data_IF_571082980491
#
_entry.id   IF_571082980491
#
_cell.length_a   1.000
_cell.length_b   1.000
_cell.length_c   1.000
_cell.angle_alpha   90.00
_cell.angle_beta   90.00
_cell.angle_gamma   90.00
#
_symmetry.space_group_name_H-M   'P 1'
#
loop_
_entity.id
_entity.type
_entity.pdbx_description
1 polymer ?
#
# COMPACT_ATOMS: atom_id res chain seq x y z
N UNK A 1 -2.56 24.39 8.81
CA UNK A 1 -1.10 25.37 8.19
C UNK A 1 0.00 23.82 8.84
N UNK A 2 0.15 23.20 10.06
CA UNK A 2 1.23 22.55 10.42
C UNK A 2 1.09 21.43 9.53
N UNK A 3 -0.81 20.61 9.18
CA UNK A 3 -0.37 19.38 8.69
C UNK A 3 -0.36 19.16 7.07
N UNK A 4 -0.22 20.31 6.38
CA UNK A 4 -0.33 20.94 5.08
C UNK A 4 1.63 20.65 4.81
N UNK A 5 1.77 21.22 5.63
CA UNK A 5 3.20 20.80 5.98
C UNK A 5 4.36 19.66 6.16
N UNK A 6 3.42 18.76 6.88
CA UNK A 6 3.57 17.14 7.10
C UNK A 6 3.41 16.65 6.19
N UNK A 7 2.00 16.73 5.87
CA UNK A 7 1.51 15.76 4.44
C UNK A 7 2.74 16.45 3.07
N UNK A 8 3.21 17.57 2.81
CA UNK A 8 4.17 17.96 1.73
C UNK A 8 5.86 17.29 1.98
N UNK A 9 5.89 17.36 3.23
CA UNK A 9 7.30 16.76 3.93
C UNK A 9 7.38 14.71 3.30
N UNK A 10 5.86 14.34 4.13
CA UNK A 10 6.18 13.06 3.49
C UNK A 10 5.81 12.74 2.01
N UNK A 11 5.06 13.52 1.22
CA UNK A 11 5.45 13.25 -0.39
C UNK A 11 6.16 13.36 -0.62
N UNK A 12 7.05 14.43 -0.58
CA UNK A 12 8.53 14.49 -1.54
C UNK A 12 9.22 13.37 -0.53
N UNK A 13 9.26 13.00 0.50
CA UNK A 13 9.92 11.87 0.67
C UNK A 13 9.97 10.79 0.22
N UNK A 14 8.62 10.54 0.26
CA UNK A 14 8.02 8.91 -0.64
C UNK A 14 8.65 9.25 -1.95
N UNK A 15 7.85 10.20 -2.62
CA UNK A 15 8.14 10.95 -4.01
C UNK A 15 10.01 10.35 -4.63
N UNK A 16 10.84 10.95 -3.56
CA UNK A 16 12.23 10.49 -4.06
C UNK A 16 12.54 9.09 -4.09
N UNK A 17 12.19 8.33 -2.87
CA UNK A 17 12.28 6.74 -2.39
C UNK A 17 11.40 5.86 -4.00
N UNK A 18 10.41 6.11 -4.22
CA UNK A 18 9.96 5.99 -5.58
C UNK A 18 10.57 6.00 -6.73
N UNK A 19 11.34 7.03 -7.17
CA UNK A 19 11.96 7.56 -8.35
C UNK A 19 13.51 6.52 -8.29
N UNK A 20 13.98 6.74 -7.13
CA UNK A 20 15.82 6.53 -7.16
C UNK A 20 15.36 4.85 -6.05
N UNK A 21 14.05 4.09 -6.09
CA UNK A 21 14.14 3.39 -5.76
C UNK A 21 15.24 2.61 -4.56
N UNK A 22 15.54 3.69 -3.69
CA UNK A 22 15.98 3.80 -1.83
C UNK A 22 15.11 3.40 -1.05
N UNK A 23 15.83 3.15 0.12
CA UNK A 23 15.21 2.31 1.07
C UNK A 23 15.44 3.56 1.80
N UNK A 24 14.13 3.22 3.21
CA UNK A 24 13.79 4.30 3.73
C UNK A 24 14.42 4.06 4.85
N UNK A 25 15.79 3.68 5.14
CA UNK A 25 17.09 3.90 5.79
C UNK A 25 18.18 5.23 5.20
N UNK A 26 17.73 6.60 5.27
CA UNK A 26 18.93 7.21 4.93
C UNK A 26 19.93 7.38 5.86
N UNK A 27 21.41 7.97 5.53
CA UNK A 27 22.44 8.61 6.23
C UNK A 27 22.93 8.00 7.12
N UNK A 28 22.96 7.43 8.06
CA UNK A 28 23.81 6.60 9.20
C UNK A 28 23.85 5.24 9.57
N UNK A 29 23.31 4.14 8.78
CA UNK A 29 23.32 2.42 8.97
C UNK A 29 23.95 1.99 7.60
N UNK A 30 24.61 0.96 7.70
CA UNK A 30 24.40 0.52 6.41
C UNK A 30 23.29 -0.32 6.31
N UNK A 31 22.41 0.28 5.35
CA UNK A 31 21.48 -0.25 4.93
C UNK A 31 21.77 -1.27 3.81
N UNK A 32 22.49 -2.10 3.85
CA UNK A 32 22.56 -3.14 2.61
C UNK A 32 21.70 -4.22 2.93
N UNK A 33 20.11 -4.43 3.60
CA UNK A 33 19.33 -5.21 3.29
C UNK A 33 18.74 -5.39 2.63
N UNK A 34 19.11 -5.82 1.32
CA UNK A 34 17.99 -6.49 0.39
C UNK A 34 16.51 -6.09 0.84
N UNK A 35 15.93 -5.34 0.00
CA UNK A 35 14.18 -4.82 0.43
C UNK A 35 13.17 -6.25 0.45
N UNK A 36 13.83 -7.28 -0.07
CA UNK A 36 12.82 -8.93 0.17
C UNK A 36 13.45 -9.46 1.24
N UNK A 37 14.45 -9.24 1.97
CA UNK A 37 15.24 -9.67 3.45
C UNK A 37 14.19 -8.75 4.26
N UNK A 38 13.89 -7.46 4.25
CA UNK A 38 13.58 -6.71 5.10
C UNK A 38 11.80 -7.15 4.97
N UNK A 39 11.30 -7.62 4.09
CA UNK A 39 10.07 -7.73 3.85
C UNK A 39 9.39 -9.24 4.83
N UNK A 40 10.49 -9.82 4.16
CA UNK A 40 10.78 -11.35 4.90
C UNK A 40 10.52 -11.19 6.77
N UNK A 41 11.50 -10.33 7.53
CA UNK A 41 11.45 -9.78 8.78
C UNK A 41 10.47 -9.27 9.27
N UNK A 42 9.29 -8.42 8.59
CA UNK A 42 8.34 -7.91 8.88
C UNK A 42 7.04 -8.70 8.46
N UNK A 43 7.03 -10.12 8.21
CA UNK A 43 5.89 -10.96 8.05
C UNK A 43 5.55 -12.23 6.80
N UNK A 44 6.09 -10.91 5.91
CA UNK A 44 6.00 -11.60 4.58
C UNK A 44 6.64 -13.18 4.26
N UNK A 45 6.02 -14.07 4.11
CA UNK A 45 6.42 -15.64 3.43
C UNK A 45 7.43 -15.22 2.41
N UNK A 46 8.43 -16.14 1.83
CA UNK A 46 9.18 -16.20 0.62
C UNK A 46 8.14 -16.77 -0.66
N UNK A 47 7.20 -17.57 0.16
CA UNK A 47 6.10 -17.91 -1.18
C UNK A 47 5.47 -16.51 -1.88
N UNK A 48 4.71 -16.06 -0.72
CA UNK A 48 3.89 -14.68 -0.80
C UNK A 48 5.10 -13.58 -1.79
N UNK A 49 6.14 -13.60 -1.28
CA UNK A 49 7.10 -12.41 -1.88
C UNK A 49 7.41 -13.02 -3.31
N UNK A 50 7.27 -14.04 -4.22
CA UNK A 50 8.02 -14.90 -4.95
C UNK A 50 6.59 -14.68 -6.32
N UNK A 51 5.14 -14.29 -5.60
CA UNK A 51 4.12 -14.38 -6.26
C UNK A 51 3.66 -12.97 -6.82
N UNK A 52 4.12 -12.02 -6.18
CA UNK A 52 4.00 -10.64 -6.60
C UNK A 52 5.37 -10.09 -7.44
N UNK A 53 5.24 -8.67 -8.01
CA UNK A 53 6.36 -7.68 -8.78
C UNK A 53 7.03 -7.75 -7.60
N UNK A 54 8.37 -7.71 -8.20
CA UNK A 54 9.49 -7.63 -7.31
C UNK A 54 9.98 -6.37 -6.82
N UNK A 55 9.37 -5.53 -8.19
CA UNK A 55 9.16 -4.31 -8.28
C UNK A 55 8.82 -3.07 -7.16
N UNK A 56 7.66 -3.95 -6.51
CA UNK A 56 6.73 -3.38 -5.43
C UNK A 56 6.92 -3.83 -4.08
N UNK A 57 7.94 -4.74 -4.08
CA UNK A 57 8.99 -5.13 -2.79
C UNK A 57 9.67 -3.68 -2.64
N UNK A 58 9.39 -2.71 -2.11
CA UNK A 58 10.16 -1.53 -1.65
C UNK A 58 11.30 -1.44 0.15
N UNK A 59 10.69 -2.41 0.69
CA UNK A 59 11.67 -2.33 1.82
C UNK A 59 10.81 -1.56 2.94
N UNK A 60 9.56 -0.38 2.60
CA UNK A 60 8.65 0.40 3.45
C UNK A 60 7.96 -0.14 4.82
N UNK A 61 7.20 -1.16 4.66
CA UNK A 61 6.69 -1.59 5.65
C UNK A 61 6.69 -1.92 6.69
N UNK A 62 5.97 -2.16 7.87
CA UNK A 62 6.32 -2.32 9.23
C UNK A 62 5.76 -3.94 9.64
N UNK A 63 4.69 -4.18 8.70
CA UNK A 63 3.95 -5.90 9.01
C UNK A 63 3.46 -6.21 7.59
N UNK A 64 2.50 -7.51 7.60
CA UNK A 64 2.09 -8.01 6.89
C UNK A 64 0.67 -8.11 7.47
N UNK A 65 0.04 -7.56 6.78
CA UNK A 65 -1.70 -6.86 7.07
C UNK A 65 -2.63 -8.10 6.48
N UNK A 66 -2.14 -8.42 4.87
CA UNK A 66 -2.83 -9.29 4.47
C UNK A 66 -2.39 -10.56 4.69
N UNK A 67 -1.60 -11.00 6.10
CA UNK A 67 -1.46 -12.36 7.03
C UNK A 67 -2.71 -12.56 8.48
N UNK A 68 -2.90 -11.18 8.64
CA UNK A 68 -3.82 -10.75 9.73
C UNK A 68 -5.62 -10.76 9.15
N UNK A 69 -5.86 -10.07 7.80
CA UNK A 69 -6.69 -10.04 7.48
C UNK A 69 -7.30 -11.40 7.19
N UNK A 70 -8.67 -11.76 7.27
CA UNK A 70 -9.36 -13.18 7.05
C UNK A 70 -9.92 -12.85 5.10
N UNK A 71 -9.07 -12.34 4.27
CA UNK A 71 -9.39 -12.65 3.13
C UNK A 71 -10.07 -13.62 2.27
N UNK A 72 -11.39 -13.24 1.70
CA UNK A 72 -11.90 -14.69 1.00
C UNK A 72 -12.06 -14.25 -0.16
N UNK A 73 -12.61 -15.03 -1.10
CA UNK A 73 -12.39 -14.94 -2.72
C UNK A 73 -14.15 -13.73 -3.13
N UNK A 74 -13.63 -13.21 -3.79
CA UNK A 74 -14.63 -12.24 -4.00
C UNK A 74 -15.21 -11.01 -3.62
N UNK A 75 -14.46 -11.03 -2.29
CA UNK A 75 -14.01 -9.56 -1.59
C UNK A 75 -13.78 -8.40 -2.39
N UNK A 76 -14.29 -7.37 -1.91
CA UNK A 76 -13.57 -5.94 -2.60
C UNK A 76 -12.52 -5.45 -1.12
N UNK A 77 -11.00 -4.86 -1.45
CA UNK A 77 -10.72 -4.52 -0.53
C UNK A 77 -9.66 -3.76 -0.82
N UNK A 78 -9.62 -2.74 0.29
CA UNK A 78 -8.93 -1.42 0.12
C UNK A 78 -7.89 -1.35 1.24
N UNK A 79 -6.60 -0.92 0.45
CA UNK A 79 -5.62 -0.82 1.13
C UNK A 79 -4.73 0.85 0.91
N UNK A 80 -4.55 1.27 2.31
CA UNK A 80 -4.77 2.59 2.76
C UNK A 80 -3.07 2.68 2.36
N UNK A 81 -3.14 3.66 1.33
CA UNK A 81 -0.91 3.83 1.92
C UNK A 81 -0.45 2.84 0.91
N UNK A 82 -1.06 2.34 -0.64
CA UNK A 82 -0.54 1.29 -1.04
C UNK A 82 1.26 1.10 -1.46
N UNK A 83 1.45 2.05 -1.37
CA UNK A 83 3.03 2.74 -2.42
C UNK A 83 3.18 2.21 -3.66
N UNK A 84 4.02 0.87 -3.60
CA UNK A 84 4.16 0.26 -5.04
C UNK A 84 3.24 -0.63 -5.18
N UNK A 85 2.46 -0.88 -3.89
CA UNK A 85 1.07 -2.24 -4.51
C UNK A 85 1.78 -3.98 -3.62
N UNK A 86 2.37 -3.94 -3.25
CA UNK A 86 2.87 -5.26 -2.08
C UNK A 86 1.62 -5.39 -1.69
N UNK A 87 0.83 -5.16 -0.55
CA UNK A 87 0.08 -5.43 -0.05
C UNK A 87 -1.10 -5.42 -0.94
N UNK A 88 -1.94 -4.89 -1.98
CA UNK A 88 -2.77 -5.42 -2.67
C UNK A 88 -2.49 -5.68 -3.74
N UNK A 89 -1.15 -6.13 -4.31
CA UNK A 89 -1.02 -7.56 -5.13
C UNK A 89 -1.32 -8.62 -4.55
N UNK A 90 -0.64 -8.81 -3.18
CA UNK A 90 -1.01 -9.74 -2.00
C UNK A 90 -2.74 -10.17 -1.92
N UNK A 91 -3.52 -9.25 -1.39
CA UNK A 91 -4.96 -9.08 -1.42
C UNK A 91 -5.48 -9.82 -2.73
N UNK A 92 -5.00 -9.06 -4.06
CA UNK A 92 -5.24 -9.41 -5.28
C UNK A 92 -5.61 -10.71 -4.87
N UNK A 93 -4.10 -11.44 -4.96
CA UNK A 93 -4.08 -12.91 -5.06
C UNK A 93 -4.98 -14.22 -3.98
N UNK A 94 -5.18 -13.42 -3.17
CA UNK A 94 -6.11 -14.25 -2.53
C UNK A 94 -7.89 -13.64 -2.67
N UNK A 95 -7.88 -12.32 -2.92
CA UNK A 95 -9.53 -12.29 -3.53
C UNK A 95 -9.82 -13.13 -4.60
N UNK A 96 -8.71 -13.60 -5.45
CA UNK A 96 -9.04 -14.07 -6.26
C UNK A 96 -9.84 -13.16 -7.63
N UNK A 97 -9.98 -13.65 -9.03
CA UNK A 97 -10.19 -12.86 -10.05
C UNK A 97 -11.99 -12.49 -10.17
N UNK A 98 -12.41 -12.81 -9.09
CA UNK A 98 -13.86 -12.59 -8.69
C UNK A 98 -14.03 -10.91 -7.70
N UNK A 99 -13.27 -11.46 -6.85
CA UNK A 99 -12.36 -10.20 -5.92
C UNK A 99 -12.05 -9.09 -6.53
N UNK A 100 -11.91 -7.75 -5.77
CA UNK A 100 -11.58 -6.59 -6.29
C UNK A 100 -10.51 -5.82 -5.52
N UNK A 101 -9.60 -5.60 -5.87
CA UNK A 101 -8.02 -4.60 -5.08
C UNK A 101 -8.31 -3.41 -5.20
N UNK A 102 -8.26 -2.36 -4.34
CA UNK A 102 -8.32 -0.95 -4.60
C UNK A 102 -7.15 -0.42 -3.94
N UNK A 103 -6.21 0.29 -4.13
CA UNK A 103 -4.92 0.88 -3.52
C UNK A 103 -5.04 2.26 -3.94
N UNK A 104 -4.90 2.99 -2.64
CA UNK A 104 -4.89 4.52 -2.53
C UNK A 104 -3.69 4.84 -1.58
N UNK A 105 -2.28 5.72 -2.54
CA UNK A 105 -1.48 6.69 -2.22
C UNK A 105 -1.38 7.83 -2.48
N UNK A 106 -1.02 8.64 -1.43
CA UNK A 106 -1.14 10.53 -1.69
C UNK A 106 -0.03 10.81 -2.52
N UNK A 107 1.22 9.67 -3.30
CA UNK A 107 2.36 9.94 -3.72
C UNK A 107 2.00 9.61 -5.44
N UNK A 108 2.06 10.33 -6.61
CA UNK A 108 1.58 10.33 -7.54
C UNK A 108 2.87 9.12 -8.48
N UNK A 109 4.20 9.62 -7.55
CA UNK A 109 4.99 8.55 -8.18
C UNK A 109 5.08 7.11 -7.73
N UNK A 110 4.10 6.61 -6.94
CA UNK A 110 3.99 5.28 -5.92
C UNK A 110 2.50 5.03 -6.84
N UNK A 111 1.50 5.78 -6.91
CA UNK A 111 0.65 5.40 -7.74
C UNK A 111 1.27 4.65 -9.18
N UNK A 112 2.13 5.45 -10.15
CA UNK A 112 2.81 5.21 -11.14
C UNK A 112 2.90 3.96 -11.07
N UNK A 113 3.91 4.09 -10.21
CA UNK A 113 4.66 2.95 -9.64
C UNK A 113 3.90 1.30 -9.96
N UNK A 114 2.67 1.34 -8.87
CA UNK A 114 2.17 0.31 -8.89
C UNK A 114 0.92 -0.05 -9.72
N UNK A 115 0.59 1.00 -10.54
CA UNK A 115 0.22 0.83 -11.89
C UNK A 115 0.90 0.29 -13.74
N UNK A 116 2.52 0.66 -13.50
CA UNK A 116 2.95 0.23 -14.10
C UNK A 116 3.63 -1.42 -13.96
N UNK A 117 3.55 -1.46 -12.30
CA UNK A 117 3.41 -3.22 -11.97
C UNK A 117 2.08 -4.07 -12.25
N UNK A 118 1.22 -3.61 -11.67
CA UNK A 118 0.21 -3.93 -12.48
C UNK A 118 -0.42 -4.42 -13.53
N UNK A 119 0.62 -3.24 -14.67
CA UNK A 119 0.29 -3.85 -15.91
C UNK A 119 1.21 -4.74 -16.70
N UNK A 120 1.92 -4.58 -16.24
CA UNK A 120 3.59 -5.50 -16.52
C UNK A 120 3.04 -7.11 -16.11
N UNK A 121 2.64 -6.97 -14.96
CA UNK A 121 2.47 -8.56 -14.74
C UNK A 121 0.88 -9.39 -14.91
N UNK A 122 0.33 -8.59 -15.49
CA UNK A 122 -1.51 -8.89 -15.87
C UNK A 122 -2.36 -8.47 -14.72
N UNK A 123 -2.22 -7.93 -14.17
CA UNK A 123 -3.33 -8.02 -12.73
C UNK A 123 -4.46 -7.50 -13.29
N UNK A 124 -5.68 -7.87 -13.37
CA UNK A 124 -7.13 -7.14 -13.91
C UNK A 124 -8.06 -7.13 -12.96
N UNK A 125 -7.52 -7.13 -11.70
CA UNK A 125 -8.69 -7.08 -10.42
C UNK A 125 -8.04 -6.24 -9.50
N UNK A 126 -6.87 -5.45 -9.86
CA UNK A 126 -6.89 -4.25 -8.61
C UNK A 126 -6.48 -3.03 -9.33
N UNK A 127 -6.86 -2.01 -8.67
CA UNK A 127 -6.68 -0.01 -9.26
C UNK A 127 -5.93 0.20 -8.21
N UNK A 128 -5.58 1.67 -8.70
CA UNK A 128 -4.67 2.11 -8.00
C UNK A 128 -5.31 4.04 -8.30
N UNK A 129 -5.28 4.30 -6.77
CA UNK A 129 -5.77 5.49 -7.24
C UNK A 129 -5.18 6.59 -6.52
N UNK A 130 -4.65 7.90 -6.56
CA UNK A 130 -4.41 9.05 -5.59
C UNK A 130 -5.05 9.62 -5.31
N UNK A 131 -5.27 9.61 -4.06
CA UNK A 131 -5.81 10.24 -2.74
C UNK A 131 -5.50 9.86 -1.54
N UNK A 132 -5.85 10.68 -0.81
CA UNK A 132 -5.84 10.82 1.32
C UNK A 132 -6.54 10.04 1.41
N UNK A 133 -5.71 9.42 2.65
CA UNK A 133 -6.66 8.91 3.44
C UNK A 133 -8.34 9.80 4.31
N UNK A 134 -7.72 10.79 4.24
CA UNK A 134 -9.04 11.87 4.62
C UNK A 134 -9.79 12.18 3.69
N UNK A 135 -9.84 11.83 2.51
CA UNK A 135 -10.64 12.24 1.26
C UNK A 135 -10.11 11.03 0.59
N UNK A 136 -11.22 9.61 0.49
CA UNK A 136 -11.48 8.77 0.03
C UNK A 136 -11.76 8.73 -1.24
N UNK A 137 -11.17 8.63 -2.64
CA UNK A 137 -11.80 8.19 -3.99
C UNK A 137 -12.77 7.40 -4.21
N UNK A 138 -13.71 7.08 -3.35
CA UNK A 138 -14.84 5.29 -3.30
C UNK A 138 -15.70 6.06 -3.08
N UNK A 139 -16.55 5.39 -3.59
CA UNK A 139 -18.43 5.10 -2.94
C UNK A 139 -18.74 4.44 -1.23
N UNK A 140 -19.47 5.21 -0.97
CA UNK A 140 -19.87 4.73 0.72
C UNK A 140 -19.92 3.34 0.22
N UNK A 141 -19.54 2.19 1.09
CA UNK A 141 -20.06 1.12 1.54
C UNK A 141 -19.75 0.14 0.26
N UNK A 142 -19.00 0.79 -0.61
CA UNK A 142 -18.06 0.10 -1.35
C UNK A 142 -16.75 -1.05 -1.62
N UNK A 143 -16.58 -1.54 -0.24
CA UNK A 143 -15.32 -2.01 0.11
C UNK A 143 -15.77 -3.09 1.41
N UNK A 144 -14.96 -4.14 1.18
CA UNK A 144 -15.75 -5.29 2.34
C UNK A 144 -15.02 -5.36 3.57
N UNK A 145 -13.53 -5.10 3.11
CA UNK A 145 -12.12 -4.87 4.16
C UNK A 145 -11.15 -3.92 3.30
N UNK A 146 -10.90 -3.27 4.47
CA UNK A 146 -9.46 -2.20 4.82
C UNK A 146 -8.63 -2.44 5.41
N UNK A 147 -7.36 -2.75 4.74
CA UNK A 147 -6.08 -2.83 5.29
C UNK A 147 -5.42 -1.90 5.04
N UNK A 148 -4.42 -1.58 6.38
CA UNK A 148 -3.10 -0.40 5.96
C UNK A 148 -1.50 -0.98 6.55
N UNK A 149 -0.78 -0.52 6.19
CA UNK A 149 0.60 -0.68 6.13
C UNK A 149 1.14 0.65 6.57
N UNK A 150 1.48 0.69 8.17
CA UNK A 150 2.23 2.08 9.08
C UNK A 150 1.52 3.21 8.07
N UNK A 151 0.74 3.60 7.55
CA UNK A 151 0.38 4.69 6.66
C UNK A 151 -0.90 5.84 8.11
N UNK A 152 -1.78 5.01 8.74
CA UNK A 152 -2.76 5.58 9.67
C UNK A 152 -1.81 6.56 10.74
N UNK A 153 -0.42 5.97 11.03
CA UNK A 153 0.28 6.66 11.75
C UNK A 153 0.91 8.51 11.65
N UNK A 154 0.72 8.62 10.22
CA UNK A 154 1.29 9.09 9.26
C UNK A 154 -0.56 10.64 9.30
N UNK A 155 -1.50 10.17 9.51
CA UNK A 155 -2.70 10.65 9.34
C UNK A 155 -2.93 11.76 10.20
N UNK A 156 -3.07 12.85 10.49
CA UNK A 156 -3.34 13.56 11.29
C UNK A 156 -4.73 13.75 11.86
N UNK A 157 -5.76 12.68 11.00
CA UNK A 157 -7.15 12.81 11.40
C UNK A 157 -7.38 11.48 11.72
N UNK A 158 -7.21 10.48 12.47
CA UNK A 158 -6.58 9.58 13.11
C UNK A 158 -8.19 8.78 12.88
N UNK A 159 -9.22 8.82 12.33
CA UNK A 159 -10.77 8.17 13.31
C UNK A 159 -11.65 8.51 11.84
N UNK A 160 -11.84 9.73 11.29
CA UNK A 160 -12.71 10.73 11.24
C UNK A 160 -13.08 10.22 9.91
N UNK A 161 -13.12 9.90 9.25
CA UNK A 161 -13.43 9.49 8.06
C UNK A 161 -13.44 8.14 7.06
N UNK A 162 -12.77 7.43 8.17
CA UNK A 162 -13.13 5.55 7.40
C UNK A 162 -14.76 5.52 8.15
N UNK A 163 -15.21 5.59 9.22
CA UNK A 163 -16.30 5.40 9.52
C UNK A 163 -17.51 5.59 8.81
N UNK A 164 -17.37 6.42 8.09
CA UNK A 164 -18.64 7.01 7.11
C UNK A 164 -18.37 5.98 5.83
N UNK A 165 -18.09 5.46 5.13
CA UNK A 165 -17.68 4.94 4.24
C UNK A 165 -17.59 3.54 4.08
N UNK A 166 -17.48 2.65 5.50
CA UNK A 166 -17.53 1.09 5.53
C UNK A 166 -18.30 0.48 6.35
N UNK A 167 -19.10 1.74 6.78
CA UNK A 167 -20.64 0.99 7.85
C UNK A 167 -19.98 0.66 9.01
N UNK A 168 -18.71 0.41 10.04
CA UNK A 168 -18.61 0.46 10.75
C UNK A 168 -18.41 1.10 11.85
#
# INVERSE_FOLDING_TARGET
MQEEKIKKFVRKRYSKIAKEGASCCSDSAPCGTDSVEHAKRIGYSKKELQNIPESAIMGLGCGNPTALADLKEGETVLDLGSGAGVDVFLAANKVGSKGHVVGIDMTKEMVKRANENAKKHGYKNVEFKLGEIENLPLEDNSVDIIISNCVINLSTDKLGHTKKRTGF
#
